data_IF_451071031346
#
_entry.id   IF_451071031346
#
_cell.length_a   1.000
_cell.length_b   1.000
_cell.length_c   1.000
_cell.angle_alpha   90.00
_cell.angle_beta   90.00
_cell.angle_gamma   90.00
#
_symmetry.space_group_name_H-M   'P 1'
#
loop_
_entity.id
_entity.type
_entity.pdbx_description
1 polymer ?
#
# COMPACT_ATOMS: atom_id res chain seq x y z
N UNK A 1 -13.19 5.66 -10.46
CA UNK A 1 -12.86 4.56 -10.77
C UNK A 1 -12.85 3.29 -10.37
N UNK A 2 -13.03 1.99 -10.17
CA UNK A 2 -12.67 1.10 -8.96
C UNK A 2 -11.36 0.33 -9.56
N UNK A 3 -10.22 0.21 -8.65
CA UNK A 3 -9.00 -0.62 -9.00
C UNK A 3 -9.63 -2.11 -8.28
N UNK A 4 -8.82 -2.85 -8.81
CA UNK A 4 -8.55 -4.17 -8.20
C UNK A 4 -7.08 -4.98 -7.67
N UNK A 5 -7.01 -5.30 -6.42
CA UNK A 5 -5.68 -5.51 -6.10
C UNK A 5 -5.86 -6.81 -5.00
N UNK A 6 -4.94 -7.64 -5.30
CA UNK A 6 -4.40 -8.46 -4.12
C UNK A 6 -3.91 -8.31 -3.22
N UNK A 7 -4.37 -8.84 -1.98
CA UNK A 7 -3.26 -9.34 -0.24
C UNK A 7 -3.13 -10.09 0.08
N UNK A 8 -1.96 -10.22 0.64
CA UNK A 8 -1.82 -11.30 1.59
C UNK A 8 -3.02 -11.16 2.60
N UNK A 9 -3.05 -12.26 3.71
CA UNK A 9 -4.23 -12.37 4.76
C UNK A 9 -3.60 -11.44 6.00
N UNK A 10 -2.58 -10.98 6.40
CA UNK A 10 -2.28 -10.22 7.04
C UNK A 10 -2.16 -8.89 6.88
N UNK A 11 -1.62 -8.21 5.74
CA UNK A 11 -2.20 -7.09 5.61
C UNK A 11 -3.42 -6.71 5.42
N UNK A 12 -4.62 -7.78 4.52
CA UNK A 12 -5.73 -7.66 4.38
C UNK A 12 -6.52 -7.26 5.39
N UNK A 13 -5.96 -8.22 6.49
CA UNK A 13 -6.80 -8.24 8.00
C UNK A 13 -6.70 -6.81 8.56
N UNK A 14 -5.53 -6.60 8.59
CA UNK A 14 -4.81 -5.18 9.18
C UNK A 14 -5.57 -3.98 8.76
N UNK A 15 -5.64 -3.80 7.37
CA UNK A 15 -6.71 -2.93 6.45
C UNK A 15 -8.34 -2.75 7.22
N UNK A 16 -8.65 -4.20 7.25
CA UNK A 16 -9.99 -4.39 7.81
C UNK A 16 -10.91 -3.71 8.91
N UNK A 17 -9.95 -4.00 10.03
CA UNK A 17 -9.44 -3.59 11.26
C UNK A 17 -9.67 -2.15 10.89
N UNK A 18 -8.99 -1.34 10.31
CA UNK A 18 -8.70 0.01 10.18
C UNK A 18 -7.10 0.34 11.33
N UNK A 19 -6.74 -0.54 10.74
CA UNK A 19 -5.20 -0.34 11.47
C UNK A 19 -4.21 0.36 10.44
N UNK A 20 -3.70 -0.67 9.76
CA UNK A 20 -2.97 -0.33 8.24
C UNK A 20 -3.83 0.18 7.12
N UNK A 21 -3.42 1.81 7.17
CA UNK A 21 -4.36 2.86 6.60
C UNK A 21 -3.19 3.25 5.05
N UNK A 22 -2.05 3.01 5.52
CA UNK A 22 -1.35 3.16 4.09
C UNK A 22 -0.98 1.98 3.29
N UNK A 23 -1.64 1.43 1.97
CA UNK A 23 -0.69 0.85 1.51
C UNK A 23 0.24 0.70 0.51
N UNK A 24 1.57 -0.17 0.95
CA UNK A 24 2.58 0.25 -0.21
C UNK A 24 3.30 -0.51 -1.55
N UNK A 25 3.25 0.17 -2.50
CA UNK A 25 3.33 -0.55 -3.53
C UNK A 25 4.60 0.23 -4.59
N UNK A 26 4.84 -0.81 -5.91
CA UNK A 26 5.64 0.10 -6.91
C UNK A 26 4.37 0.92 -7.63
N UNK A 27 5.10 1.97 -7.92
CA UNK A 27 4.43 3.23 -8.87
C UNK A 27 4.82 2.68 -10.01
N UNK A 28 4.50 0.92 -10.45
CA UNK A 28 4.35 0.77 -12.03
C UNK A 28 2.59 1.37 -12.64
N UNK A 29 2.88 1.56 -13.53
CA UNK A 29 1.67 1.54 -15.04
C UNK A 29 0.61 1.23 -14.49
N UNK A 30 0.24 -0.10 -13.62
CA UNK A 30 -1.20 0.16 -13.05
C UNK A 30 -1.27 1.09 -11.91
N UNK A 31 -0.49 1.44 -11.31
CA UNK A 31 -0.64 2.36 -10.14
C UNK A 31 -0.69 3.80 -10.54
N UNK A 32 -0.05 4.26 -11.27
CA UNK A 32 0.38 5.47 -11.66
C UNK A 32 -0.86 5.88 -12.48
N UNK A 33 -2.21 5.58 -12.40
CA UNK A 33 -3.98 5.33 -13.85
C UNK A 33 -4.76 5.91 -11.94
N UNK A 34 -4.01 5.28 -10.41
CA UNK A 34 -4.92 5.72 -9.56
C UNK A 34 -4.92 7.10 -9.09
N UNK A 35 -6.23 7.85 -8.59
CA UNK A 35 -6.30 9.19 -8.61
C UNK A 35 -6.90 9.15 -7.08
N UNK A 36 -6.61 10.15 -6.37
CA UNK A 36 -7.45 10.86 -5.43
C UNK A 36 -9.05 10.46 -5.53
N UNK A 37 -9.55 9.83 -4.70
CA UNK A 37 -10.77 9.84 -4.55
C UNK A 37 -11.88 8.48 -5.64
N UNK A 38 -10.32 7.68 -5.96
CA UNK A 38 -10.89 6.06 -6.66
C UNK A 38 -11.12 5.08 -5.48
N UNK A 39 -11.96 4.53 -6.28
CA UNK A 39 -11.57 3.13 -4.97
C UNK A 39 -10.85 1.90 -5.50
N UNK A 40 -10.39 1.35 -4.48
CA UNK A 40 -9.80 0.12 -4.22
C UNK A 40 -10.53 -1.47 -3.97
N UNK A 41 -10.66 -2.12 -4.74
CA UNK A 41 -11.60 -3.59 -4.30
C UNK A 41 -10.24 -4.62 -3.72
N UNK A 42 -9.88 -5.02 -2.91
CA UNK A 42 -8.88 -5.75 -2.22
C UNK A 42 -9.41 -7.00 -2.27
N UNK A 43 -8.59 -7.85 -2.91
CA UNK A 43 -9.13 -9.27 -2.43
C UNK A 43 -8.11 -10.21 -1.62
N UNK A 44 -8.79 -10.89 -0.35
CA UNK A 44 -7.65 -11.62 0.23
C UNK A 44 -7.26 -13.34 -0.43
N UNK A 45 -6.78 -13.61 -0.49
CA UNK A 45 -6.59 -15.21 -0.39
C UNK A 45 -7.25 -16.28 -0.61
N UNK A 46 -8.51 -15.77 0.32
CA UNK A 46 -9.59 -17.09 0.65
C UNK A 46 -10.53 -16.07 0.12
N UNK A 47 -10.61 -14.90 -1.11
CA UNK A 47 -11.61 -14.82 -2.03
C UNK A 47 -12.04 -13.49 -1.37
N UNK A 48 -12.45 -13.23 0.02
CA UNK A 48 -12.87 -12.06 0.80
C UNK A 48 -12.76 -10.44 0.14
N UNK A 49 -13.37 -9.59 -0.05
CA UNK A 49 -12.77 -8.61 -0.43
C UNK A 49 -13.37 -7.79 0.38
N UNK A 50 -12.47 -6.00 0.12
CA UNK A 50 -12.87 -4.81 1.56
C UNK A 50 -13.03 -4.09 0.11
N UNK A 51 -13.35 -2.94 0.05
CA UNK A 51 -13.43 -1.52 -0.44
C UNK A 51 -13.10 -0.56 0.03
N UNK A 52 -12.20 0.14 -0.49
CA UNK A 52 -11.75 1.33 0.24
C UNK A 52 -11.65 3.01 -0.97
N UNK A 53 -11.58 3.78 -0.21
CA UNK A 53 -11.32 5.51 -0.87
C UNK A 53 -10.06 5.42 -0.94
N UNK A 54 -9.60 5.63 -2.20
CA UNK A 54 -8.19 6.60 -2.01
C UNK A 54 -8.08 7.64 -1.69
N UNK A 55 -7.83 8.35 -0.23
CA UNK A 55 -7.53 9.62 0.26
C UNK A 55 -6.55 10.44 -0.71
N UNK A 56 -5.16 9.95 -0.24
CA UNK A 56 -3.93 10.56 -1.12
C UNK A 56 -2.72 9.65 -1.39
N UNK A 57 -1.98 9.57 -2.35
CA UNK A 57 -1.10 8.90 -2.98
C UNK A 57 0.10 9.69 -3.08
N UNK A 58 1.41 8.95 -1.99
CA UNK A 58 2.84 9.75 -1.71
C UNK A 58 3.57 9.19 -2.40
N UNK A 59 4.74 9.58 -3.33
CA UNK A 59 4.98 8.98 -4.20
C UNK A 59 6.52 9.65 -3.68
N UNK A 60 7.32 8.32 -3.92
CA UNK A 60 8.36 8.68 -3.67
C UNK A 60 9.32 7.84 -4.75
N UNK A 61 10.69 8.33 -4.90
CA UNK A 61 11.58 7.49 -5.52
C UNK A 61 12.17 5.89 -5.06
N UNK A 62 11.78 5.95 -3.86
CA UNK A 62 12.69 4.97 -3.13
C UNK A 62 11.65 4.33 -1.77
N UNK A 63 12.03 3.04 -1.74
CA UNK A 63 11.14 2.88 0.04
C UNK A 63 12.28 3.31 0.64
N UNK A 64 13.64 3.74 0.59
CA UNK A 64 14.17 4.07 1.66
C UNK A 64 13.72 5.61 2.19
N UNK A 65 13.39 6.47 0.93
CA UNK A 65 12.87 7.75 1.00
C UNK A 65 11.38 7.58 2.02
N UNK A 66 10.80 6.48 1.44
CA UNK A 66 9.35 6.70 1.92
C UNK A 66 9.38 6.19 3.20
N UNK A 67 10.14 4.95 3.92
CA UNK A 67 10.56 5.06 4.85
C UNK A 67 10.57 6.00 6.09
N UNK A 68 11.48 6.97 5.71
CA UNK A 68 11.60 7.80 6.63
C UNK A 68 10.95 9.10 6.02
N UNK A 69 9.82 9.21 5.79
CA UNK A 69 8.31 10.03 5.53
C UNK A 69 7.39 9.40 5.91
N UNK A 70 7.23 8.51 5.19
CA UNK A 70 5.70 7.93 6.40
C UNK A 70 5.65 6.98 7.84
N UNK A 71 4.59 7.76 7.93
CA UNK A 71 4.48 6.74 9.81
C UNK A 71 3.92 5.00 9.22
N UNK A 72 5.25 4.57 9.86
CA UNK A 72 5.52 3.52 9.62
C UNK A 72 4.34 2.31 9.95
N UNK A 73 3.55 3.02 11.21
CA UNK A 73 2.55 2.17 12.08
C UNK A 73 1.26 1.93 11.08
N UNK A 74 1.36 3.35 10.35
CA UNK A 74 0.50 3.12 9.51
C UNK A 74 0.61 2.18 8.46
N UNK A 75 1.69 2.10 7.50
CA UNK A 75 2.23 0.92 6.69
C UNK A 75 2.01 -0.57 7.26
N UNK A 76 1.72 -0.75 8.13
CA UNK A 76 1.46 -2.29 8.90
C UNK A 76 2.52 -2.35 9.80
N UNK A 77 3.64 -1.96 10.34
CA UNK A 77 3.61 -2.49 11.39
C UNK A 77 3.32 -2.20 12.51
N UNK A 78 3.93 -3.42 13.48
CA UNK A 78 3.50 -3.12 14.86
C UNK A 78 4.24 -2.65 15.68
N UNK A 79 5.46 -3.46 15.28
CA UNK A 79 7.00 -2.51 15.73
C UNK A 79 7.91 -2.09 14.90
N UNK A 80 7.36 -0.75 14.72
CA UNK A 80 8.45 0.29 14.13
C UNK A 80 9.70 0.22 13.88
N UNK A 81 10.32 0.14 15.34
CA UNK A 81 11.83 -0.22 15.49
C UNK A 81 12.60 -0.88 14.50
N UNK A 82 11.51 -2.07 14.06
CA UNK A 82 11.81 -3.33 13.33
C UNK A 82 11.60 -2.95 11.48
N UNK A 83 11.40 -1.82 11.47
CA UNK A 83 10.86 -1.35 9.98
C UNK A 83 12.19 -1.31 9.52
N UNK A 84 12.74 -1.80 7.87
CA UNK A 84 13.45 -1.45 7.21
C UNK A 84 13.32 -1.47 5.77
N UNK A 85 13.50 -0.28 4.50
CA UNK A 85 13.02 -0.55 3.54
C UNK A 85 12.90 -2.06 3.13
N UNK A 86 14.32 -2.39 3.41
CA UNK A 86 15.08 -3.75 2.74
C UNK A 86 13.65 -4.84 2.12
N UNK A 87 13.11 -4.52 3.19
CA UNK A 87 11.86 -5.63 3.81
C UNK A 87 11.10 -5.31 2.20
N UNK A 88 10.68 -4.66 1.99
CA UNK A 88 10.35 -5.00 0.04
C UNK A 88 10.97 -5.20 -0.65
N UNK A 89 12.15 -5.55 -0.32
CA UNK A 89 12.72 -6.55 -1.62
C UNK A 89 12.19 -7.82 -1.71
N UNK A 90 11.64 -8.36 -0.68
CA UNK A 90 10.84 -9.52 -0.65
C UNK A 90 9.61 -9.65 -1.92
N UNK A 91 9.23 -8.55 -2.14
CA UNK A 91 7.76 -8.22 -2.87
C UNK A 91 8.43 -7.70 -3.95
N UNK A 92 9.39 -6.82 -4.42
CA UNK A 92 9.55 -6.13 -5.63
C UNK A 92 11.07 -5.73 -5.90
N UNK A 93 11.83 -6.32 -6.77
CA UNK A 93 13.60 -5.93 -7.03
C UNK A 93 14.36 -4.53 -7.03
N UNK A 94 15.76 -4.27 -6.40
CA UNK A 94 15.98 -3.07 -6.20
C UNK A 94 15.69 -2.05 -8.14
N UNK A 95 15.96 -3.05 -9.29
CA UNK A 95 15.54 -2.36 -10.42
C UNK A 95 14.27 -2.06 -10.61
N UNK A 96 13.29 -2.81 -10.08
CA UNK A 96 11.74 -2.57 -10.13
C UNK A 96 11.79 -1.42 -9.44
N UNK A 97 12.17 -1.14 -8.27
CA UNK A 97 12.33 0.43 -7.58
C UNK A 97 12.64 1.50 -7.65
N UNK A 98 13.70 1.16 -8.71
CA UNK A 98 14.45 2.30 -9.29
C UNK A 98 13.94 2.90 -10.64
N UNK A 99 13.66 1.71 -11.42
CA UNK A 99 12.48 1.63 -12.51
C UNK A 99 11.45 2.82 -12.54
N UNK A 100 10.51 2.76 -11.68
CA UNK A 100 9.43 3.12 -11.16
C UNK A 100 8.79 3.98 -10.26
N UNK A 101 9.63 4.21 -9.36
CA UNK A 101 9.74 4.28 -7.66
C UNK A 101 8.24 3.90 -7.03
N UNK A 102 7.97 4.39 -5.90
CA UNK A 102 7.03 3.26 -5.04
C UNK A 102 6.02 4.32 -4.75
N UNK A 103 5.18 4.19 -4.09
CA UNK A 103 4.20 4.86 -3.91
C UNK A 103 3.12 4.29 -2.56
N UNK A 104 3.48 5.06 -1.62
CA UNK A 104 2.13 4.62 -0.30
C UNK A 104 0.95 5.38 -0.42
N UNK A 105 -0.04 4.32 -0.70
CA UNK A 105 -1.70 4.94 -0.83
C UNK A 105 -2.33 4.73 0.65
N UNK A 106 -2.90 6.35 0.69
CA UNK A 106 -3.70 6.07 1.80
C UNK A 106 -4.79 6.22 1.61
N UNK A 107 -5.45 5.31 2.45
CA UNK A 107 -7.13 4.93 2.13
C UNK A 107 -7.68 4.92 3.37
N UNK A 108 -9.07 4.96 3.26
CA UNK A 108 -10.52 5.42 4.11
C UNK A 108 -11.00 4.17 3.91
N UNK A 109 -11.40 2.78 4.87
CA UNK A 109 -12.44 1.97 4.59
C UNK A 109 -13.80 2.93 4.25
N UNK A 110 -14.34 2.19 2.80
CA UNK A 110 -15.84 2.54 2.63
C UNK A 110 -16.67 2.22 2.86
N UNK A 111 -17.74 2.86 4.02
CA UNK A 111 -19.22 2.34 4.70
C UNK A 111 -20.10 2.68 3.66
N UNK A 112 -20.96 1.98 2.79
CA UNK A 112 -21.67 2.94 1.99
C UNK A 112 -23.24 2.68 2.72
#
# INVERSE_FOLDING_TARGET
MIHHMKLHQEPFESIKKGVKTIELRLYDEKRQVLKSGDMIDFTSPHGERICVKVVKLHIFNSFQELYERLPLDKCGYDDVSQAKPEDMEMYYSKAEQAKYGVVGIEIALFDP
#
